data_IF_617356308024
#
_entry.id   IF_617356308024
#
_cell.length_a   1.000
_cell.length_b   1.000
_cell.length_c   1.000
_cell.angle_alpha   90.00
_cell.angle_beta   90.00
_cell.angle_gamma   90.00
#
_symmetry.space_group_name_H-M   'P 1'
#
loop_
_entity.id
_entity.type
_entity.pdbx_description
1 polymer ?
#
# COMPACT_ATOMS: atom_id res chain seq x y z
N UNK A 1 8.72 12.97 19.19
CA UNK A 1 9.69 12.20 20.30
C UNK A 1 9.48 10.61 20.03
N UNK A 2 10.48 9.72 19.81
CA UNK A 2 10.59 7.84 20.22
C UNK A 2 9.19 7.37 19.80
N UNK A 3 8.68 8.22 21.46
CA UNK A 3 7.07 6.97 21.65
C UNK A 3 5.78 7.61 20.45
N UNK A 4 6.58 8.35 19.48
CA UNK A 4 5.37 8.18 18.00
C UNK A 4 5.82 7.14 17.05
N UNK A 5 7.35 6.79 17.14
CA UNK A 5 7.80 6.50 15.94
C UNK A 5 7.61 4.48 16.32
N UNK A 6 7.38 4.19 17.18
CA UNK A 6 7.20 2.96 17.75
C UNK A 6 5.72 2.57 17.18
N UNK A 7 4.55 3.70 17.90
CA UNK A 7 3.06 3.09 17.62
C UNK A 7 3.29 3.83 16.17
N UNK A 8 4.06 3.82 14.90
CA UNK A 8 3.45 3.39 13.51
C UNK A 8 4.39 2.12 13.38
N UNK A 9 4.33 1.42 13.68
CA UNK A 9 5.36 -0.06 13.85
C UNK A 9 4.38 -1.29 14.36
N UNK A 10 3.09 -0.64 15.48
CA UNK A 10 1.86 -1.34 15.92
C UNK A 10 1.21 -1.86 14.72
N UNK A 11 -0.05 -3.01 15.54
CA UNK A 11 -0.96 -2.56 14.92
C UNK A 11 -1.99 -1.41 14.70
N UNK A 12 -3.21 -1.05 13.35
CA UNK A 12 -3.60 -0.14 13.32
C UNK A 12 -4.61 -0.06 14.21
N UNK A 13 -5.36 -1.12 14.92
CA UNK A 13 -6.26 -1.42 15.88
C UNK A 13 -5.79 -0.24 17.33
N UNK A 14 -4.52 -0.33 17.20
CA UNK A 14 -4.26 0.66 18.64
C UNK A 14 -4.59 1.99 18.88
N UNK A 15 -4.39 2.55 17.45
CA UNK A 15 -4.82 3.60 16.80
C UNK A 15 -6.48 4.13 17.60
N UNK A 16 -6.96 3.11 16.96
CA UNK A 16 -8.27 3.27 16.95
C UNK A 16 -9.12 2.88 18.14
N UNK A 17 -8.67 1.91 19.21
CA UNK A 17 -8.49 2.49 20.36
C UNK A 17 -8.12 3.34 21.23
N UNK A 18 -7.14 4.10 21.08
CA UNK A 18 -6.41 5.22 21.54
C UNK A 18 -7.33 6.72 21.65
N UNK A 19 -8.26 6.04 20.65
CA UNK A 19 -8.80 7.06 19.94
C UNK A 19 -10.23 6.79 20.18
N UNK A 20 -10.83 5.70 21.32
CA UNK A 20 -11.84 5.44 21.94
C UNK A 20 -12.96 5.09 20.79
N UNK A 21 -12.78 5.08 19.14
CA UNK A 21 -13.46 4.95 18.41
C UNK A 21 -13.73 3.47 18.56
N UNK A 22 -15.31 3.71 18.92
CA UNK A 22 -16.25 2.69 19.66
C UNK A 22 -17.57 2.10 18.80
N UNK A 23 -18.08 2.97 17.42
CA UNK A 23 -18.77 2.87 16.51
C UNK A 23 -18.73 1.87 15.62
N UNK A 24 -19.38 0.76 15.66
CA UNK A 24 -19.66 -0.35 14.55
C UNK A 24 -19.02 -0.05 13.46
N UNK A 25 -19.87 0.58 12.60
CA UNK A 25 -19.64 1.57 11.32
C UNK A 25 -18.24 1.61 10.87
N UNK A 26 -17.95 3.27 11.85
CA UNK A 26 -16.22 2.95 11.69
C UNK A 26 -14.91 2.47 12.23
N UNK A 27 -15.12 1.32 12.84
CA UNK A 27 -14.19 0.35 12.80
C UNK A 27 -14.18 -0.94 11.62
N UNK A 28 -15.96 -1.60 11.23
CA UNK A 28 -15.92 -1.81 10.15
C UNK A 28 -15.43 -1.39 8.87
N UNK A 29 -15.88 0.16 8.52
CA UNK A 29 -15.00 0.99 7.34
C UNK A 29 -13.84 0.76 7.65
N UNK A 30 -13.20 0.81 8.69
CA UNK A 30 -11.87 1.03 8.81
C UNK A 30 -11.06 -0.66 8.56
N UNK A 31 -11.91 -1.39 9.05
CA UNK A 31 -11.06 -3.01 8.47
C UNK A 31 -11.21 -3.12 7.14
N UNK A 32 -12.19 -2.78 6.57
CA UNK A 32 -11.90 -3.23 5.31
C UNK A 32 -11.11 -2.10 4.28
N UNK A 33 -10.82 -0.96 4.47
CA UNK A 33 -9.53 -0.20 4.00
C UNK A 33 -8.41 -0.63 4.74
N UNK A 34 -7.88 -1.27 5.67
CA UNK A 34 -6.67 -2.19 5.94
C UNK A 34 -6.72 -3.48 5.12
N UNK A 35 -7.93 -4.25 4.72
CA UNK A 35 -8.41 -5.61 3.73
C UNK A 35 -8.03 -5.18 2.59
N UNK A 36 -8.73 -4.08 2.05
CA UNK A 36 -8.37 -3.76 1.02
C UNK A 36 -6.58 -3.18 0.61
N UNK A 37 -6.11 -2.81 1.45
CA UNK A 37 -4.42 -2.29 0.98
C UNK A 37 -3.90 -3.77 1.71
N UNK A 38 -3.88 -4.13 2.33
CA UNK A 38 -3.09 -6.00 2.84
C UNK A 38 -3.39 -6.68 2.96
N UNK A 39 -5.16 -7.15 2.69
CA UNK A 39 -5.80 -8.00 2.95
C UNK A 39 -5.69 -8.21 4.25
N UNK A 40 -5.28 -7.64 5.30
CA UNK A 40 -5.87 -7.79 7.01
C UNK A 40 -6.88 -6.99 7.27
N UNK A 41 -7.15 -6.82 8.56
CA UNK A 41 -7.80 -5.96 9.34
C UNK A 41 -6.85 -5.46 10.58
N UNK A 42 -7.49 -4.30 10.85
CA UNK A 42 -7.27 -3.31 11.43
C UNK A 42 -5.68 -4.05 12.32
N UNK A 43 -6.49 -5.30 13.42
CA UNK A 43 -5.21 -5.69 14.28
C UNK A 43 -3.82 -6.76 13.41
N UNK A 44 -4.09 -6.54 12.10
CA UNK A 44 -2.72 -7.19 11.51
C UNK A 44 -2.35 -6.22 10.71
N UNK A 45 -2.72 -5.20 10.36
CA UNK A 45 -2.22 -3.68 9.12
C UNK A 45 -0.97 -3.01 10.22
N UNK A 46 0.03 -2.41 10.02
CA UNK A 46 1.23 -1.38 10.38
C UNK A 46 -0.04 -0.16 10.54
N UNK A 47 0.28 0.55 11.24
CA UNK A 47 0.18 1.83 11.04
C UNK A 47 0.62 2.72 10.57
N UNK A 48 1.38 2.82 10.37
CA UNK A 48 2.63 3.49 9.22
C UNK A 48 1.55 3.76 7.57
N UNK A 49 1.59 2.50 7.07
CA UNK A 49 0.62 1.84 6.15
C UNK A 49 -0.84 2.62 5.95
N UNK A 50 -1.53 2.51 6.98
CA UNK A 50 -2.70 3.30 6.91
C UNK A 50 -2.95 4.71 7.26
N UNK A 51 -1.91 5.12 7.69
CA UNK A 51 -1.17 7.05 8.30
C UNK A 51 -1.00 7.28 7.02
N UNK A 52 -0.12 6.65 5.92
CA UNK A 52 0.66 7.01 5.10
C UNK A 52 -0.57 6.91 3.50
N UNK A 53 -1.44 6.09 3.72
CA UNK A 53 -2.42 6.17 2.62
C UNK A 53 -3.75 6.76 3.13
N UNK A 54 -4.19 7.50 3.96
CA UNK A 54 -5.10 8.16 4.84
C UNK A 54 -4.39 9.93 4.37
N UNK A 55 -3.47 10.20 4.68
CA UNK A 55 -2.28 11.34 4.38
C UNK A 55 -2.47 11.55 2.71
N UNK A 56 -2.08 10.35 1.83
CA UNK A 56 -2.16 10.44 0.35
C UNK A 56 -3.74 10.77 -0.52
N UNK A 57 -5.00 10.52 0.64
CA UNK A 57 -6.29 10.01 -0.16
C UNK A 57 -6.82 11.72 0.58
N UNK A 58 -6.51 12.14 1.39
CA UNK A 58 -6.94 13.62 1.79
C UNK A 58 -6.19 14.74 1.43
N UNK A 59 -5.19 14.63 0.16
CA UNK A 59 -4.79 15.68 -0.87
C UNK A 59 -5.45 16.21 -1.82
N UNK A 60 -5.58 17.38 -1.88
CA UNK A 60 -5.94 18.57 -2.86
C UNK A 60 -5.83 17.79 -4.11
N UNK A 61 -7.41 17.53 -4.53
CA UNK A 61 -7.14 17.32 -6.46
C UNK A 61 -6.77 15.09 -6.19
N UNK A 62 -6.61 14.45 -4.69
CA UNK A 62 -6.30 13.48 -5.47
C UNK A 62 -7.46 12.76 -5.82
N UNK A 63 -7.19 11.54 -6.71
CA UNK A 63 -8.05 10.96 -7.68
C UNK A 63 -7.64 9.12 -7.53
N UNK A 64 -8.65 8.70 -7.74
CA UNK A 64 -8.52 7.20 -8.18
C UNK A 64 -7.94 6.97 -9.52
N UNK A 65 -6.96 6.61 -10.04
CA UNK A 65 -6.70 6.49 -11.35
C UNK A 65 -6.81 5.04 -11.68
N UNK A 66 -7.19 4.94 -12.83
CA UNK A 66 -6.49 3.33 -13.54
C UNK A 66 -6.34 3.37 -14.48
N UNK A 67 -5.08 2.51 -14.83
CA UNK A 67 -4.24 2.66 -15.94
C UNK A 67 -5.33 2.10 -17.25
N UNK A 68 -5.70 2.76 -18.21
CA UNK A 68 -6.30 2.62 -19.57
C UNK A 68 -5.43 1.31 -20.13
N UNK A 69 -6.51 0.42 -20.36
CA UNK A 69 -5.86 -1.03 -21.04
C UNK A 69 -5.69 -1.99 -19.97
N UNK A 70 -5.64 -1.71 -19.08
CA UNK A 70 -5.06 -2.27 -17.58
C UNK A 70 -3.53 -2.79 -17.16
N UNK A 71 -3.01 -3.18 -16.49
CA UNK A 71 -1.27 -3.53 -16.17
C UNK A 71 -0.38 -3.46 -16.76
N UNK A 72 -0.88 -4.30 -17.87
CA UNK A 72 -0.01 -5.06 -19.26
C UNK A 72 0.35 -3.48 -20.03
N UNK A 73 -0.06 -2.72 -19.89
CA UNK A 73 -0.26 -1.41 -20.84
C UNK A 73 0.90 -0.64 -19.65
N UNK A 74 1.02 -0.28 -18.65
CA UNK A 74 2.15 -0.09 -17.86
C UNK A 74 3.29 -0.56 -17.89
N UNK A 75 3.10 -2.18 -18.21
CA UNK A 75 4.78 -3.06 -18.26
C UNK A 75 4.81 -2.64 -19.75
N UNK A 76 4.12 -2.28 -20.26
CA UNK A 76 4.68 -2.40 -21.78
C UNK A 76 5.11 -1.19 -21.93
N UNK A 77 4.78 -0.10 -21.14
CA UNK A 77 5.66 1.43 -21.22
C UNK A 77 6.99 1.31 -20.41
N UNK A 78 6.96 0.69 -19.50
CA UNK A 78 8.31 0.44 -18.80
C UNK A 78 9.29 -0.11 -19.99
N UNK A 79 9.32 -1.03 -20.77
CA UNK A 79 9.97 -2.61 -21.54
C UNK A 79 10.01 -1.16 -22.49
N UNK A 80 9.17 -0.51 -23.21
CA UNK A 80 10.01 0.05 -24.72
C UNK A 80 10.94 1.36 -23.96
N UNK A 81 10.72 1.95 -22.44
CA UNK A 81 11.62 2.69 -22.11
C UNK A 81 12.78 1.89 -21.99
N UNK A 82 13.00 1.20 -21.27
CA UNK A 82 14.10 0.31 -21.17
C UNK A 82 14.74 -0.34 -22.38
N UNK A 83 14.30 -0.39 -23.43
CA UNK A 83 14.92 -0.87 -24.81
C UNK A 83 15.25 0.64 -25.77
N UNK A 84 14.40 1.65 -25.48
CA UNK A 84 14.61 2.82 -25.72
C UNK A 84 15.85 3.34 -25.43
N UNK A 85 16.49 3.44 -24.25
CA UNK A 85 18.17 3.65 -23.91
C UNK A 85 18.86 2.70 -23.83
N UNK A 86 18.81 1.50 -24.63
CA UNK A 86 19.57 0.90 -25.23
C UNK A 86 20.15 -0.68 -23.81
N UNK A 87 18.73 -0.99 -22.83
CA UNK A 87 19.01 -1.38 -21.88
C UNK A 87 17.96 -2.94 -22.52
N UNK A 88 18.55 -3.82 -21.53
CA UNK A 88 18.00 -5.40 -22.31
C UNK A 88 17.17 -6.04 -21.49
N UNK A 89 16.10 -6.75 -21.46
CA UNK A 89 14.71 -7.43 -20.75
C UNK A 89 15.36 -9.12 -20.50
N UNK A 90 16.30 -9.22 -19.64
CA UNK A 90 16.09 -11.23 -19.44
C UNK A 90 14.68 -11.63 -18.68
N UNK A 91 13.86 -12.06 -20.09
CA UNK A 91 12.51 -12.92 -19.48
C UNK A 91 12.90 -14.38 -18.89
N UNK A 92 12.21 -14.80 -17.69
CA UNK A 92 12.54 -16.03 -17.28
C UNK A 92 13.64 -16.94 -16.67
N UNK A 93 14.40 -15.51 -16.31
CA UNK A 93 15.77 -15.76 -15.74
C UNK A 93 16.12 -15.95 -14.18
N UNK A 94 15.19 -17.17 -13.83
CA UNK A 94 15.05 -17.69 -12.75
C UNK A 94 16.62 -17.73 -11.94
N UNK A 95 17.15 -17.05 -11.08
CA UNK A 95 18.26 -16.96 -10.08
C UNK A 95 18.63 -18.28 -10.25
N UNK A 96 19.64 -18.95 -10.07
CA UNK A 96 20.26 -20.01 -10.06
C UNK A 96 20.53 -20.36 -8.62
N UNK A 97 19.89 -20.73 -7.36
CA UNK A 97 20.58 -20.80 -6.06
C UNK A 97 21.54 -21.68 -6.12
N UNK A 98 22.95 -21.20 -5.75
CA UNK A 98 23.94 -21.98 -5.74
C UNK A 98 24.10 -23.04 -4.20
N UNK A 99 23.53 -23.78 -3.69
CA UNK A 99 23.69 -24.98 -3.12
C UNK A 99 24.67 -25.37 -3.12
#
# INVERSE_FOLDING_TARGET
GALGATKLLRPFSDIIDSLELKDPFVRNWIDLLAFLLAGVKSNGILSAEMVYMFAEWYKPGCSLEYPLRGSGALVNALVRGIEKFGGRLSLRSRGKDSS
#
